data_IF_962425209068
#
_entry.id   IF_962425209068
#
_cell.length_a   1.000
_cell.length_b   1.000
_cell.length_c   1.000
_cell.angle_alpha   90.00
_cell.angle_beta   90.00
_cell.angle_gamma   90.00
#
_symmetry.space_group_name_H-M   'P 1'
#
loop_
_entity.id
_entity.type
_entity.pdbx_description
1 polymer ?
#
# COMPACT_ATOMS: atom_id res chain seq x y z
N UNK A 1 11.43 -27.51 9.81
CA UNK A 1 11.05 -26.28 9.49
C UNK A 1 10.68 -25.71 10.51
N UNK A 2 11.19 -24.99 10.69
CA UNK A 2 10.80 -25.14 11.26
C UNK A 2 10.07 -24.37 11.45
N UNK A 3 9.51 -24.55 11.49
CA UNK A 3 8.11 -24.44 11.55
C UNK A 3 7.49 -23.22 12.48
N UNK A 4 8.41 -22.34 12.69
CA UNK A 4 8.10 -21.34 13.20
C UNK A 4 7.20 -20.15 12.51
N UNK A 5 7.86 -20.28 11.63
CA UNK A 5 7.21 -18.96 10.09
C UNK A 5 6.01 -19.88 9.75
N UNK A 6 6.01 -21.36 9.68
CA UNK A 6 4.95 -21.90 9.34
C UNK A 6 3.72 -21.44 10.38
N UNK A 7 4.29 -21.49 11.53
CA UNK A 7 3.01 -21.41 12.65
C UNK A 7 2.39 -20.28 13.03
N UNK A 8 3.34 -19.28 12.47
CA UNK A 8 2.87 -17.62 12.79
C UNK A 8 1.74 -17.66 11.64
N UNK A 9 2.09 -18.19 9.98
CA UNK A 9 0.99 -17.60 9.15
C UNK A 9 -0.23 -18.73 8.98
N UNK A 10 0.06 -19.75 10.19
CA UNK A 10 -1.21 -21.06 10.10
C UNK A 10 -2.55 -20.16 10.93
N UNK A 11 -3.37 -20.18 9.89
CA UNK A 11 -5.01 -19.63 10.91
C UNK A 11 -4.63 -17.59 11.78
N UNK A 12 -3.32 -17.04 10.72
CA UNK A 12 -3.41 -15.67 11.17
C UNK A 12 -4.25 -15.28 10.24
N UNK A 13 -4.32 -13.78 10.60
CA UNK A 13 -5.19 -12.63 9.73
C UNK A 13 -4.08 -12.48 8.77
N UNK A 14 -4.98 -11.96 7.75
CA UNK A 14 -3.55 -11.86 6.52
C UNK A 14 -2.75 -10.55 7.16
N UNK A 15 -1.59 -10.69 6.78
CA UNK A 15 -1.14 -9.58 6.75
C UNK A 15 -1.12 -8.34 6.75
N UNK A 16 -0.84 -7.32 7.65
CA UNK A 16 -1.02 -6.12 7.58
C UNK A 16 0.09 -5.26 6.30
N UNK A 17 -0.50 -4.40 5.48
CA UNK A 17 0.82 -3.55 4.84
C UNK A 17 0.31 -2.53 4.99
N UNK A 18 1.47 -1.74 5.81
CA UNK A 18 1.58 -0.23 6.11
C UNK A 18 2.23 0.40 5.36
N UNK A 19 1.39 1.05 4.46
CA UNK A 19 1.85 1.92 3.30
C UNK A 19 1.39 3.39 3.18
N UNK A 20 2.44 4.35 3.16
CA UNK A 20 2.22 5.54 2.96
C UNK A 20 2.60 6.49 1.95
N UNK A 21 1.83 7.62 1.18
CA UNK A 21 1.98 8.12 -0.02
C UNK A 21 2.22 9.99 1.00
N UNK A 22 3.38 10.31 0.44
CA UNK A 22 3.52 11.84 0.53
C UNK A 22 3.49 12.55 -0.14
N UNK A 23 3.05 13.60 0.43
CA UNK A 23 2.70 14.58 -0.76
C UNK A 23 3.36 16.16 -0.63
N UNK A 24 2.64 16.45 -1.32
CA UNK A 24 4.03 17.77 -1.77
C UNK A 24 3.11 19.25 -1.44
N UNK A 25 2.57 19.02 -0.09
CA UNK A 25 1.84 19.98 0.76
C UNK A 25 1.81 19.67 2.04
N UNK A 26 2.20 20.87 2.91
CA UNK A 26 2.16 21.26 4.18
C UNK A 26 0.95 21.38 4.69
N UNK A 27 -0.41 20.93 4.04
CA UNK A 27 -1.46 21.33 4.66
C UNK A 27 -2.46 19.89 4.83
N UNK A 28 -2.22 19.64 6.43
CA UNK A 28 -2.86 18.66 7.00
C UNK A 28 -4.27 18.06 6.66
N UNK A 29 -4.84 19.48 6.44
CA UNK A 29 -7.00 19.20 6.34
C UNK A 29 -6.76 18.62 4.73
N UNK A 30 -6.01 18.97 3.40
CA UNK A 30 -5.52 18.16 2.34
C UNK A 30 -5.28 16.85 2.60
N UNK A 31 -4.44 16.40 3.53
CA UNK A 31 -4.37 14.82 3.74
C UNK A 31 -5.30 14.27 4.19
N UNK A 32 -5.94 14.71 5.23
CA UNK A 32 -7.24 14.26 6.03
C UNK A 32 -8.13 14.30 4.93
N UNK A 33 -8.59 15.14 3.98
CA UNK A 33 -9.57 14.75 3.17
C UNK A 33 -9.61 13.87 2.19
N UNK A 34 -8.19 13.98 1.65
CA UNK A 34 -7.45 12.61 0.61
C UNK A 34 -7.93 11.03 1.34
N UNK A 35 -7.58 10.95 2.62
CA UNK A 35 -7.57 10.02 3.54
C UNK A 35 -9.08 9.38 3.88
N UNK A 36 -9.84 10.49 3.74
CA UNK A 36 -11.08 10.16 3.74
C UNK A 36 -11.61 9.16 2.88
N UNK A 37 -11.61 9.97 1.64
CA UNK A 37 -11.86 9.35 0.54
C UNK A 37 -11.18 8.29 0.40
N UNK A 38 -9.95 7.98 0.60
CA UNK A 38 -9.55 6.44 0.31
C UNK A 38 -9.78 5.52 1.01
N UNK A 39 -10.33 5.87 2.50
CA UNK A 39 -10.54 4.30 3.36
C UNK A 39 -12.15 3.87 3.00
N UNK A 40 -11.95 2.94 3.61
CA UNK A 40 -12.77 2.12 3.13
C UNK A 40 -14.49 2.92 4.07
N UNK A 41 -14.60 3.14 4.98
CA UNK A 41 -15.08 3.69 6.01
C UNK A 41 -16.08 5.19 5.13
N UNK A 42 -14.81 6.01 4.40
CA UNK A 42 -14.93 7.11 3.71
C UNK A 42 -15.59 6.58 2.28
N UNK A 43 -16.22 5.74 1.81
CA UNK A 43 -16.74 5.24 0.31
C UNK A 43 -15.87 4.78 -0.39
N UNK A 44 -14.36 4.81 0.34
CA UNK A 44 -13.20 4.19 -0.88
C UNK A 44 -12.85 2.84 -0.65
N UNK A 45 -11.39 2.41 -0.86
CA UNK A 45 -11.33 0.77 -0.67
C UNK A 45 -11.69 0.00 0.71
N UNK A 46 -11.89 -0.75 -0.06
CA UNK A 46 -12.37 -1.86 1.26
C UNK A 46 -10.76 -2.05 1.60
N UNK A 47 -10.71 -2.72 2.46
CA UNK A 47 -9.43 -3.13 3.46
C UNK A 47 -8.33 -1.91 3.43
N UNK A 48 -8.49 -1.04 3.44
CA UNK A 48 -7.84 0.33 3.64
C UNK A 48 -8.42 0.82 4.70
N UNK A 49 -7.28 1.19 5.82
CA UNK A 49 -7.75 2.45 6.37
C UNK A 49 -6.70 3.86 6.14
N UNK A 50 -7.06 5.10 6.10
CA UNK A 50 -6.19 5.54 5.79
C UNK A 50 -6.74 7.22 7.06
N UNK A 51 -5.42 7.79 7.54
CA UNK A 51 -5.23 9.00 7.95
C UNK A 51 -4.08 10.08 7.68
N UNK A 52 -4.32 11.54 7.34
CA UNK A 52 -3.72 12.05 7.15
C UNK A 52 -2.39 12.31 8.26
N UNK A 53 -1.43 12.49 8.05
CA UNK A 53 -0.09 12.73 8.47
C UNK A 53 0.75 14.34 8.72
N UNK A 54 1.09 14.63 9.56
CA UNK A 54 1.92 16.00 9.21
C UNK A 54 3.45 15.36 9.21
N UNK A 55 4.00 15.53 8.19
CA UNK A 55 5.84 15.33 8.61
C UNK A 55 6.42 16.70 8.46
N UNK A 56 6.16 17.05 9.98
CA UNK A 56 6.47 18.49 10.08
C UNK A 56 8.22 18.97 9.98
N UNK A 57 8.85 18.05 9.85
CA UNK A 57 10.82 18.09 9.75
C UNK A 57 10.83 18.21 8.54
N UNK A 58 9.90 18.14 7.40
CA UNK A 58 9.74 17.91 5.93
C UNK A 58 8.99 19.01 5.34
N UNK A 59 8.02 19.32 5.84
CA UNK A 59 7.36 20.20 5.42
C UNK A 59 6.34 19.58 4.71
N UNK A 60 6.04 18.53 4.84
CA UNK A 60 4.90 17.79 3.69
C UNK A 60 3.65 16.98 4.46
N UNK A 61 3.13 16.37 4.00
CA UNK A 61 2.46 15.73 4.81
C UNK A 61 1.97 14.24 3.94
N UNK A 62 1.91 13.27 4.72
CA UNK A 62 1.59 12.15 4.19
C UNK A 62 -0.14 11.78 4.55
N UNK A 63 -0.87 10.72 3.27
CA UNK A 63 -1.70 9.77 3.97
C UNK A 63 -1.11 8.27 4.39
N UNK A 64 -1.54 8.28 5.47
CA UNK A 64 -0.52 7.00 6.06
C UNK A 64 -1.81 5.84 6.06
N UNK A 65 -1.29 4.35 5.55
CA UNK A 65 -2.67 3.81 5.39
C UNK A 65 -2.05 2.32 5.88
N UNK A 66 -2.92 1.56 5.96
CA UNK A 66 -3.06 0.06 6.51
C UNK A 66 -3.92 -0.67 5.78
N UNK A 67 -3.51 -1.72 4.44
CA UNK A 67 -4.02 -2.19 3.79
C UNK A 67 -4.19 -3.87 4.67
N UNK A 68 -5.37 -3.94 4.90
CA UNK A 68 -5.64 -5.38 5.85
C UNK A 68 -5.36 -6.81 4.86
N UNK A 69 -5.96 -6.16 3.73
CA UNK A 69 -5.98 -7.35 2.43
C UNK A 69 -5.48 -7.15 1.35
N UNK A 70 -4.19 -7.25 1.32
CA UNK A 70 -3.31 -6.55 -0.33
C UNK A 70 -3.69 -7.56 -1.31
N UNK A 71 -4.53 -8.71 -1.14
CA UNK A 71 -4.55 -9.81 -2.03
C UNK A 71 -6.20 -9.11 -2.68
N UNK A 72 -7.21 -8.21 -2.02
CA UNK A 72 -8.45 -7.66 -2.35
C UNK A 72 -7.94 -5.71 -3.13
N UNK A 73 -7.16 -5.33 -1.64
CA UNK A 73 -7.01 -4.48 -1.93
C UNK A 73 -5.45 -4.34 -2.10
N UNK A 74 -5.02 -3.87 -3.42
CA UNK A 74 -3.41 -4.41 -3.58
C UNK A 74 -3.08 -2.62 -3.17
N UNK A 75 -1.92 -2.86 -3.15
CA UNK A 75 -0.47 -1.66 -3.13
C UNK A 75 -0.79 -0.44 -4.57
N UNK A 76 -1.04 -0.96 -5.68
CA UNK A 76 -1.43 0.22 -6.42
C UNK A 76 -2.92 0.62 -6.73
N UNK A 77 -3.63 0.22 -5.67
CA UNK A 77 -5.10 0.56 -6.05
C UNK A 77 -4.88 1.70 -5.58
N UNK A 78 -3.92 1.46 -4.17
CA UNK A 78 -4.53 2.46 -2.94
C UNK A 78 -3.33 3.72 -3.28
N UNK A 79 -2.20 3.56 -4.00
CA UNK A 79 -1.50 4.30 -4.32
C UNK A 79 -2.05 5.51 -5.48
N UNK A 80 -2.64 4.91 -6.84
CA UNK A 80 -3.18 5.29 -7.78
C UNK A 80 -4.85 6.17 -7.15
N UNK A 81 -5.28 5.70 -6.50
CA UNK A 81 -6.82 6.33 -5.63
C UNK A 81 -5.96 7.48 -4.76
N UNK A 82 -5.26 7.45 -4.19
CA UNK A 82 -4.33 8.82 -3.78
C UNK A 82 -3.98 10.01 -4.39
N UNK A 83 -3.62 9.40 -5.67
CA UNK A 83 -3.11 10.36 -6.76
C UNK A 83 -4.42 10.87 -7.17
N UNK A 84 -5.56 10.35 -7.72
CA UNK A 84 -6.80 10.90 -8.31
C UNK A 84 -7.17 11.91 -7.33
N UNK A 85 -7.43 11.49 -6.22
CA UNK A 85 -7.64 12.66 -5.19
C UNK A 85 -6.51 13.78 -5.25
N UNK A 86 -5.47 13.62 -4.99
CA UNK A 86 -4.43 14.29 -4.73
C UNK A 86 -4.83 15.77 -6.50
N UNK A 87 -4.74 15.23 -6.91
CA UNK A 87 -4.42 15.94 -8.65
C UNK A 87 -5.71 17.05 -8.39
N UNK A 88 -6.72 16.46 -7.36
CA UNK A 88 -7.79 17.44 -7.45
C UNK A 88 -7.32 18.55 -7.17
N UNK A 89 -6.36 18.51 -5.92
CA UNK A 89 -5.78 19.55 -5.04
C UNK A 89 -4.82 20.34 -5.87
N UNK A 90 -4.78 19.66 -7.31
CA UNK A 90 -3.04 19.92 -7.78
C UNK A 90 -1.97 19.65 -7.00
N UNK A 91 -2.03 18.49 -5.56
CA UNK A 91 -0.75 18.32 -5.18
C UNK A 91 0.00 17.04 -5.48
N UNK A 92 1.09 17.45 -6.02
CA UNK A 92 2.12 16.21 -6.12
C UNK A 92 1.99 15.23 -4.94
N UNK A 93 2.75 13.73 -5.64
CA UNK A 93 3.10 12.78 -4.89
C UNK A 93 4.44 12.56 -5.08
N UNK A 94 5.19 12.67 -3.59
CA UNK A 94 6.47 13.03 -3.76
C UNK A 94 7.54 12.06 -3.26
N UNK A 95 6.80 11.19 -3.39
CA UNK A 95 7.59 10.03 -2.39
C UNK A 95 6.44 8.63 -1.69
N UNK A 96 6.53 7.81 -1.60
CA UNK A 96 6.37 6.87 -1.04
C UNK A 96 6.75 5.27 0.00
N UNK A 97 6.52 5.11 0.89
CA UNK A 97 7.17 4.37 1.72
C UNK A 97 6.26 2.80 2.15
N UNK A 98 7.03 1.68 2.65
CA UNK A 98 6.10 0.97 3.08
C UNK A 98 7.30 0.74 4.46
N UNK A 99 6.17 0.13 5.35
CA UNK A 99 6.54 0.65 7.25
C UNK A 99 6.82 -1.03 7.22
N UNK A 100 8.15 -1.28 7.69
CA UNK A 100 7.91 -2.76 8.26
C UNK A 100 8.01 -3.97 6.96
N UNK A 101 7.67 -5.03 7.41
CA UNK A 101 7.28 -6.65 6.19
C UNK A 101 6.54 -6.33 5.54
N UNK A 102 6.63 -6.49 4.00
CA UNK A 102 5.55 -6.64 3.32
C UNK A 102 5.42 -8.21 2.36
N UNK A 103 4.51 -8.63 2.04
CA UNK A 103 4.45 -9.56 1.20
C UNK A 103 5.29 -9.64 0.04
N UNK A 104 5.73 -10.85 -0.50
CA UNK A 104 6.44 -10.54 -1.91
C UNK A 104 5.57 -10.57 -2.30
N UNK A 105 4.47 -11.16 -2.76
CA UNK A 105 3.16 -10.81 -3.86
C UNK A 105 2.71 -9.57 -3.49
N UNK A 106 2.65 -9.34 -2.73
CA UNK A 106 1.90 -7.54 -2.51
C UNK A 106 2.58 -6.75 -3.61
N UNK A 107 4.08 -6.85 -3.77
CA UNK A 107 4.88 -5.85 -4.35
C UNK A 107 5.11 -6.64 -6.13
N UNK A 108 4.67 -7.55 -5.83
CA UNK A 108 4.99 -8.18 -7.51
C UNK A 108 3.92 -7.74 -8.14
N UNK A 109 2.52 -8.23 -7.49
CA UNK A 109 1.50 -7.63 -8.14
C UNK A 109 1.48 -6.08 -8.50
N UNK A 110 1.92 -5.16 -7.68
CA UNK A 110 2.23 -3.63 -7.79
C UNK A 110 3.16 -3.60 -9.12
N UNK A 111 3.70 -4.30 -8.85
CA UNK A 111 4.83 -4.07 -10.77
C UNK A 111 4.54 -4.95 -11.54
N UNK A 112 3.42 -5.99 -11.34
CA UNK A 112 3.24 -6.42 -12.92
C UNK A 112 2.47 -5.31 -13.42
N UNK A 113 1.57 -4.97 -12.21
CA UNK A 113 0.26 -3.88 -12.71
C UNK A 113 0.79 -2.69 -13.20
N UNK A 114 2.39 -2.04 -12.75
CA UNK A 114 2.92 -0.79 -13.86
C UNK A 114 3.72 -0.79 -14.82
N UNK A 115 4.20 -2.31 -14.74
CA UNK A 115 4.74 -2.38 -16.13
C UNK A 115 3.55 -3.38 -17.32
N UNK A 116 2.67 -3.44 -16.45
CA UNK A 116 1.75 -3.70 -18.06
C UNK A 116 1.72 -5.13 -18.10
N UNK A 117 1.97 -6.48 -17.32
CA UNK A 117 2.49 -7.61 -17.81
C UNK A 117 1.26 -8.57 -17.91
N UNK A 118 1.33 -8.81 -19.12
CA UNK A 118 0.13 -10.11 -19.05
C UNK A 118 0.28 -11.49 -18.53
N UNK A 119 -0.73 -11.36 -18.01
CA UNK A 119 -0.57 -13.36 -17.61
C UNK A 119 1.05 -13.41 -16.63
N UNK A 120 1.78 -12.69 -15.62
CA UNK A 120 2.44 -13.17 -14.68
C UNK A 120 1.76 -13.49 -13.93
N UNK A 121 2.75 -14.65 -13.43
CA UNK A 121 2.16 -15.59 -12.61
C UNK A 121 3.79 -15.20 -11.26
N UNK A 122 2.92 -15.66 -10.09
CA UNK A 122 4.62 -15.34 -8.85
C UNK A 122 5.04 -16.95 -9.49
N UNK A 123 5.15 -18.01 -10.12
CA UNK A 123 5.69 -18.86 -10.34
C UNK A 123 6.84 -18.85 -11.00
N UNK A 124 6.50 -17.38 -12.09
CA UNK A 124 7.94 -17.37 -12.65
C UNK A 124 8.92 -16.82 -11.89
N UNK A 125 8.28 -15.99 -10.74
CA UNK A 125 9.55 -15.20 -10.04
C UNK A 125 10.64 -16.48 -9.50
N UNK A 126 11.60 -15.90 -9.49
CA UNK A 126 12.95 -16.79 -9.29
C UNK A 126 13.14 -17.76 -7.93
N UNK A 127 12.75 -16.49 -7.02
CA UNK A 127 13.08 -16.65 -5.21
C UNK A 127 11.71 -17.52 -4.94
N UNK A 128 10.70 -17.68 -5.41
CA UNK A 128 9.69 -18.58 -5.27
C UNK A 128 9.56 -20.00 -5.66
N UNK A 129 10.58 -20.01 -7.11
CA UNK A 129 11.32 -21.43 -7.71
C UNK A 129 12.15 -21.69 -6.35
N UNK A 130 13.36 -21.01 -5.96
CA UNK A 130 14.21 -21.60 -5.39
C UNK A 130 13.54 -21.92 -3.80
N UNK A 131 13.02 -21.41 -2.98
CA UNK A 131 12.36 -21.50 -2.09
C UNK A 131 11.56 -22.96 -2.14
N UNK A 132 10.77 -23.08 -2.81
CA UNK A 132 10.70 -24.37 -2.78
C UNK A 132 10.93 -25.87 -2.97
N UNK A 133 12.21 -25.61 -2.62
CA UNK A 133 13.28 -26.44 -3.02
C UNK A 133 14.08 -26.68 -1.56
#
# INVERSE_FOLDING_TARGET
RHPTAGVVAIGARMPLVAYNVNLGTSNLEIANSIAKKVRHIGGGLRYCKAMGVALEDRGITQVSMNLTDYTKTAIYRAHELVRIEANRYGVPIVGAEVVGLVPMEALVDTAAYYLGLENFSMNQVLETRIMEE
#
